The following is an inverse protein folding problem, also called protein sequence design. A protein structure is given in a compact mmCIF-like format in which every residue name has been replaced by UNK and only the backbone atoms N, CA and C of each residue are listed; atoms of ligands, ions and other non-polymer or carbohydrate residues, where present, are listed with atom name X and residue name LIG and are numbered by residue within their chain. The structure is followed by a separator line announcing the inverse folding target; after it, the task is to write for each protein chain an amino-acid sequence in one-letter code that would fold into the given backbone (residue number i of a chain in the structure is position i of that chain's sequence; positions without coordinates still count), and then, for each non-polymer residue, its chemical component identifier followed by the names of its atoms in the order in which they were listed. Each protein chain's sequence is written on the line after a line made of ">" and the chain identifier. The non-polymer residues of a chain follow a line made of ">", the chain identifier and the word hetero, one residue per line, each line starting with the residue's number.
data_IF_855441430848
#
_entry.id   IF_855441430848
#
_cell.length_a   1.000
_cell.length_b   1.000
_cell.length_c   1.000
_cell.angle_alpha   90.00
_cell.angle_beta   90.00
_cell.angle_gamma   90.00
#
_symmetry.space_group_name_H-M   'P 1'
#
loop_
_entity.id
_entity.type
_entity.pdbx_description
1 polymer ?
#
# COMPACT_ATOMS: atom_id res chain seq x y z
N UNK A 1 3.57 1.02 2.18
CA UNK A 1 2.62 0.00 2.24
C UNK A 1 3.10 -1.15 2.15
N UNK A 2 1.51 -2.13 2.16
CA UNK A 2 1.97 -3.72 1.50
C UNK A 2 2.37 -4.52 2.42
N UNK A 3 3.08 -5.22 2.01
CA UNK A 3 3.79 -6.26 2.75
C UNK A 3 4.97 -6.03 3.80
N UNK A 4 5.81 -4.86 3.47
CA UNK A 4 6.95 -3.65 4.55
C UNK A 4 5.85 -3.58 5.87
N UNK A 5 4.83 -3.19 5.14
CA UNK A 5 3.80 -2.77 6.40
C UNK A 5 3.48 -3.81 7.26
N UNK A 6 3.09 -5.16 6.98
CA UNK A 6 2.41 -6.14 7.63
C UNK A 6 3.79 -6.50 8.42
N UNK A 7 5.04 -6.83 8.03
CA UNK A 7 5.75 -6.56 9.17
C UNK A 7 6.41 -6.33 9.93
N UNK A 8 5.93 -4.98 10.11
CA UNK A 8 5.32 -3.81 11.36
C UNK A 8 4.95 -4.03 12.36
N UNK A 9 3.14 -4.43 11.48
CA UNK A 9 1.96 -4.09 12.17
C UNK A 9 1.36 -5.58 12.59
N UNK A 10 2.34 -6.85 12.15
CA UNK A 10 1.41 -8.45 12.23
C UNK A 10 2.95 -9.37 12.49
N UNK A 11 2.16 -10.42 12.01
CA UNK A 11 3.17 -11.93 12.00
C UNK A 11 3.95 -11.62 10.63
N UNK A 12 5.52 -11.39 11.27
CA UNK A 12 6.10 -11.18 10.28
C UNK A 12 6.38 -12.24 9.04
N UNK A 13 6.21 -11.75 8.04
CA UNK A 13 6.45 -13.06 6.55
C UNK A 13 7.40 -12.33 5.55
N UNK A 14 8.09 -12.70 4.72
CA UNK A 14 8.26 -12.70 3.62
C UNK A 14 7.61 -11.34 2.34
N UNK A 15 8.24 -10.58 2.02
CA UNK A 15 7.72 -9.75 0.59
C UNK A 15 8.80 -9.37 -0.34
N UNK A 16 8.56 -9.63 -1.45
CA UNK A 16 9.55 -9.88 -2.75
C UNK A 16 9.47 -8.25 -3.08
N UNK A 17 8.28 -7.26 -3.11
CA UNK A 17 8.09 -6.19 -4.03
C UNK A 17 7.99 -5.20 -2.89
N UNK A 18 8.30 -4.12 -3.15
CA UNK A 18 8.00 -2.77 -1.89
C UNK A 18 6.93 -2.09 -3.01
N UNK A 19 5.60 -1.69 -1.72
CA UNK A 19 5.19 -0.99 -2.51
C UNK A 19 4.93 0.42 -1.78
N UNK A 20 4.37 1.47 -2.72
CA UNK A 20 4.47 3.07 -2.36
C UNK A 20 2.97 3.24 -2.49
N UNK A 21 3.00 4.61 -1.55
CA UNK A 21 1.65 5.06 -2.21
C UNK A 21 1.77 6.84 -2.60
N UNK A 22 1.64 7.36 -3.69
CA UNK A 22 2.19 8.51 -3.78
C UNK A 22 1.25 9.95 -4.64
N UNK A 23 1.52 10.84 -3.78
CA UNK A 23 0.43 11.92 -4.34
C UNK A 23 1.29 12.74 -5.50
N UNK A 24 0.83 12.03 -6.66
CA UNK A 24 1.33 12.71 -7.93
C UNK A 24 0.47 12.95 -8.95
N UNK A 25 0.39 14.00 -9.24
CA UNK A 25 -1.00 14.35 -10.46
C UNK A 25 -0.61 13.62 -11.59
N UNK A 26 -1.48 13.11 -12.79
CA UNK A 26 -1.29 12.50 -13.68
C UNK A 26 -0.27 13.08 -14.61
N UNK A 27 -0.54 14.33 -14.94
CA UNK A 27 0.43 15.28 -15.61
C UNK A 27 2.19 15.39 -15.17
N UNK A 28 2.19 15.00 -14.10
CA UNK A 28 3.43 14.84 -13.74
C UNK A 28 4.39 13.50 -13.73
N UNK A 29 3.70 12.64 -14.39
CA UNK A 29 3.88 11.15 -14.67
C UNK A 29 5.48 11.26 -15.17
N UNK A 30 5.69 12.09 -16.30
CA UNK A 30 6.61 11.64 -16.89
C UNK A 30 7.96 12.44 -16.21
N UNK A 31 7.64 13.64 -14.78
CA UNK A 31 8.75 13.76 -14.34
C UNK A 31 9.14 12.86 -13.51
N UNK A 32 7.83 11.83 -13.05
CA UNK A 32 8.23 11.00 -11.78
C UNK A 32 8.78 9.90 -12.85
N UNK A 33 8.81 9.43 -13.90
CA UNK A 33 9.54 8.41 -14.72
C UNK A 33 10.98 8.63 -14.65
N UNK A 34 11.32 10.22 -15.41
CA UNK A 34 12.70 10.75 -15.28
C UNK A 34 13.39 10.12 -14.11
N UNK A 35 12.87 10.88 -13.06
CA UNK A 35 13.05 10.81 -11.55
C UNK A 35 14.07 9.12 -11.00
N UNK A 36 12.41 8.35 -11.46
CA UNK A 36 12.72 6.77 -11.08
C UNK A 36 14.05 6.11 -11.85
N UNK A 37 14.13 6.45 -13.02
CA UNK A 37 15.03 6.03 -14.22
C UNK A 37 16.24 6.87 -13.79
N UNK A 38 16.94 8.23 -13.35
CA UNK A 38 17.98 9.02 -12.63
C UNK A 38 18.73 7.62 -11.55
N UNK A 39 16.89 7.27 -10.29
CA UNK A 39 17.56 6.16 -9.28
C UNK A 39 17.90 4.80 -10.07
N UNK A 40 17.75 4.43 -11.25
CA UNK A 40 18.43 3.22 -11.76
C UNK A 40 17.20 2.26 -11.81
N UNK A 41 16.07 2.47 -11.63
CA UNK A 41 14.69 2.02 -11.75
C UNK A 41 14.46 1.77 -13.44
N UNK A 42 14.07 1.11 -13.79
CA UNK A 42 13.09 0.84 -15.52
C UNK A 42 11.46 0.92 -14.80
N UNK A 43 11.29 1.31 -16.08
CA UNK A 43 9.72 1.40 -15.78
C UNK A 43 9.45 0.69 -17.49
N UNK A 44 8.27 -0.14 -17.58
CA UNK A 44 7.82 -0.55 -18.67
C UNK A 44 7.58 0.34 -19.65
N UNK A 45 7.81 0.56 -20.78
CA UNK A 45 7.12 1.41 -22.04
C UNK A 45 5.90 1.41 -22.36
N UNK A 46 4.80 0.33 -22.15
CA UNK A 46 3.32 0.24 -21.74
C UNK A 46 3.04 1.89 -20.99
N UNK A 47 3.36 2.04 -19.82
CA UNK A 47 3.39 3.19 -18.94
C UNK A 47 3.79 4.67 -19.61
N UNK A 48 4.41 4.77 -20.76
CA UNK A 48 4.76 5.84 -21.47
C UNK A 48 3.46 6.70 -22.46
N UNK A 49 2.79 5.22 -22.49
CA UNK A 49 1.56 5.48 -23.53
C UNK A 49 0.43 5.73 -22.83
N UNK A 50 0.57 6.13 -21.32
CA UNK A 50 -0.28 6.12 -20.36
C UNK A 50 -1.70 5.13 -20.05
N UNK A 51 -1.06 4.41 -20.33
CA UNK A 51 -1.66 2.89 -19.35
C UNK A 51 -1.28 3.18 -18.06
N UNK A 52 -1.73 2.73 -17.17
CA UNK A 52 -1.96 2.14 -15.43
C UNK A 52 -2.39 1.36 -15.49
N UNK A 53 -1.79 -0.16 -14.37
CA UNK A 53 -2.41 -0.81 -14.14
C UNK A 53 -3.06 -0.56 -12.53
N UNK A 54 -4.09 -1.06 -12.31
CA UNK A 54 -4.85 -1.36 -11.14
C UNK A 54 -4.90 -2.39 -10.56
N UNK A 55 -5.15 -2.38 -8.82
CA UNK A 55 -5.51 -3.63 -8.24
C UNK A 55 -6.72 -2.98 -6.96
N UNK A 56 -7.72 -3.57 -7.01
CA UNK A 56 -8.57 -3.02 -6.34
C UNK A 56 -9.66 -1.97 -6.68
N UNK A 57 -9.43 -1.39 -7.95
CA UNK A 57 -9.76 -0.22 -8.41
C UNK A 57 -8.18 0.92 -8.49
N UNK A 58 -7.76 1.00 -7.26
CA UNK A 58 -6.36 1.69 -7.40
C UNK A 58 -5.44 1.74 -7.99
N UNK A 59 -5.23 2.72 -9.61
CA UNK A 59 -3.62 3.33 -10.12
C UNK A 59 -2.94 2.67 -9.43
N UNK A 60 -2.11 2.12 -10.19
CA UNK A 60 -0.59 2.15 -10.13
C UNK A 60 0.04 1.50 -11.09
N UNK A 61 1.62 2.02 -10.95
CA UNK A 61 3.00 2.22 -12.06
C UNK A 61 3.61 0.92 -11.55
N UNK A 62 4.27 0.32 -11.87
CA UNK A 62 5.10 -1.21 -11.65
C UNK A 62 6.72 -0.61 -12.04
N UNK A 63 7.77 -0.33 -11.21
CA UNK A 63 8.84 -0.35 -11.81
C UNK A 63 9.49 -1.22 -11.12
N UNK A 64 11.11 -1.25 -11.89
CA UNK A 64 12.00 -2.36 -11.29
C UNK A 64 13.21 -1.83 -11.51
N UNK A 65 13.63 -1.95 -10.07
CA UNK A 65 15.31 -2.37 -10.14
C UNK A 65 16.16 -3.52 -9.81
N UNK A 66 17.49 -3.44 -10.77
CA UNK A 66 18.43 -4.53 -11.12
C UNK A 66 19.46 -3.97 -10.50
N UNK A 67 19.67 -4.85 -9.13
CA UNK A 67 20.66 -4.91 -8.06
C UNK A 67 21.37 -6.24 -8.00
N UNK A 68 22.66 -5.86 -8.94
CA UNK A 68 23.71 -7.51 -9.07
C UNK A 68 23.31 -8.99 -9.14
N UNK A 69 22.44 -8.50 -10.25
CA UNK A 69 21.75 -9.51 -11.12
C UNK A 69 20.59 -10.06 -10.24
N UNK A 70 19.86 -9.77 -9.28
CA UNK A 70 18.79 -9.52 -8.92
C UNK A 70 17.90 -8.26 -9.04
N UNK A 71 16.49 -8.82 -9.38
CA UNK A 71 15.44 -7.59 -9.62
C UNK A 71 14.79 -7.60 -8.16
N UNK A 72 14.47 -6.33 -8.10
CA UNK A 72 13.37 -5.85 -6.87
C UNK A 72 12.45 -5.58 -7.62
N UNK A 73 10.87 -5.53 -7.22
CA UNK A 73 10.00 -4.89 -8.06
C UNK A 73 9.49 -4.22 -6.73
N UNK A 74 8.67 -2.98 -7.74
CA UNK A 74 8.28 -1.66 -6.81
C UNK A 74 6.78 -1.04 -7.41
N UNK A 75 5.98 -1.20 -6.76
CA UNK A 75 4.42 -1.03 -7.21
C UNK A 75 4.73 0.58 -6.61
N UNK A 76 4.12 1.57 -7.63
CA UNK A 76 3.61 2.93 -7.29
C UNK A 76 2.24 3.27 -7.39
N UNK A 77 1.61 3.23 -6.15
CA UNK A 77 -0.03 3.39 -6.17
C UNK A 77 0.07 5.25 -6.37
N UNK A 78 -0.84 5.67 -7.36
CA UNK A 78 -1.27 6.70 -7.30
C UNK A 78 -2.67 7.19 -6.37
N UNK A 79 -2.03 8.15 -5.34
CA UNK A 79 -3.21 8.72 -4.54
C UNK A 79 -4.08 9.77 -5.36
N UNK A 80 -5.24 9.04 -6.15
CA UNK A 80 -6.14 9.96 -6.58
C UNK A 80 -7.14 9.96 -5.79
N UNK A 81 -7.58 9.23 -4.93
CA UNK A 81 -9.07 9.16 -3.90
C UNK A 81 -8.71 10.18 -2.61
N UNK A 82 -10.10 10.54 -2.28
CA UNK A 82 -9.82 11.19 -0.22
C UNK A 82 -9.14 10.45 0.34
N UNK A 83 -9.68 9.06 0.47
CA UNK A 83 -8.91 8.13 1.25
C UNK A 83 -7.60 8.25 1.11
N UNK A 84 -7.45 7.83 -0.24
CA UNK A 84 -5.44 7.76 -0.17
C UNK A 84 -5.14 9.12 0.25
N UNK A 85 -5.49 10.14 0.12
CA UNK A 85 -5.09 11.62 0.55
C UNK A 85 -5.07 11.51 2.11
N UNK A 86 -5.65 11.40 2.27
CA UNK A 86 -6.18 10.81 4.55
C UNK A 86 -4.98 9.64 4.76
N UNK A 87 -4.66 8.87 4.46
CA UNK A 87 -4.00 7.78 4.11
C UNK A 87 -2.68 8.37 3.98
N UNK A 88 -2.01 9.08 3.55
CA UNK A 88 -0.96 9.81 3.20
C UNK A 88 -0.58 10.99 4.75
N UNK A 89 -1.77 11.32 5.09
CA UNK A 89 -1.69 12.33 5.95
C UNK A 89 -1.37 11.92 7.43
N UNK A 90 -2.38 10.81 7.39
CA UNK A 90 -1.79 9.77 8.42
C UNK A 90 -0.69 8.98 8.83
N UNK A 91 0.46 8.91 7.69
CA UNK A 91 1.32 8.23 7.76
C UNK A 91 2.31 8.26 9.19
N UNK A 92 2.54 6.89 9.62
CA UNK A 92 3.69 7.31 11.07
C UNK A 92 5.39 6.67 10.25
N UNK A 93 6.04 7.69 10.84
CA UNK A 93 7.67 7.49 10.37
C UNK A 93 8.41 6.33 11.67
N UNK A 94 9.13 5.71 11.52
CA UNK A 94 9.87 4.84 11.75
C UNK A 94 11.52 4.90 11.41
N UNK A 95 11.91 4.26 11.97
CA UNK A 95 13.50 4.33 11.78
C UNK A 95 14.10 2.56 11.25
N UNK A 96 14.18 3.00 10.59
CA UNK A 96 15.01 1.44 9.92
C UNK A 96 16.20 1.55 9.35
N UNK A 97 17.18 0.89 10.45
CA UNK A 97 18.65 1.19 10.27
C UNK A 97 18.88 2.10 9.81
N UNK A 98 18.42 3.27 11.57
CA UNK A 98 19.14 4.39 10.96
C UNK A 98 18.32 5.74 9.89
N UNK A 99 17.63 5.00 9.12
CA UNK A 99 16.90 5.59 7.83
C UNK A 99 15.61 6.17 8.26
N UNK A 100 14.83 7.39 8.12
CA UNK A 100 13.32 7.23 8.37
C UNK A 100 12.45 6.92 7.12
N UNK A 101 11.87 5.99 7.51
CA UNK A 101 10.80 5.80 6.72
C UNK A 101 9.85 5.58 7.02
N UNK A 102 8.64 6.08 6.31
CA UNK A 102 6.81 6.42 6.07
C UNK A 102 5.96 5.35 6.33
N UNK A 103 5.42 4.48 6.76
CA UNK A 103 4.38 3.56 6.69
C UNK A 103 3.04 3.98 6.78
N UNK A 104 2.16 3.16 6.53
CA UNK A 104 0.62 3.83 6.19
C UNK A 104 0.21 3.21 7.84
N UNK A 105 -0.71 3.71 8.60
CA UNK A 105 -1.25 3.27 9.86
C UNK A 105 -1.45 1.65 10.01
N UNK A 106 -1.76 1.07 10.89
CA UNK A 106 -2.32 -0.24 11.11
C UNK A 106 -4.08 -0.13 10.22
N UNK A 107 -4.31 0.74 10.89
CA UNK A 107 -6.00 0.69 10.49
C UNK A 107 -6.09 1.24 8.34
N UNK A 108 -5.38 1.63 8.14
CA UNK A 108 -4.87 1.71 6.35
C UNK A 108 -4.65 0.84 6.25
N UNK A 109 -3.70 0.01 6.32
CA UNK A 109 -3.31 -1.47 6.06
C UNK A 109 -4.76 -2.16 6.19
N UNK A 110 -5.45 -2.09 7.45
CA UNK A 110 -6.46 -3.33 7.14
C UNK A 110 -7.33 -2.90 5.89
N UNK A 111 -7.36 -1.73 5.87
CA UNK A 111 -8.86 -0.91 5.06
C UNK A 111 -7.97 -1.27 3.28
N UNK A 112 -6.74 -0.99 2.85
CA UNK A 112 -6.24 -1.61 1.50
C UNK A 112 -6.10 -2.75 1.68
N UNK A 113 -6.06 -4.09 2.62
CA UNK A 113 -6.05 -5.67 2.24
C UNK A 113 -7.19 -5.61 2.05
N UNK A 114 -8.13 -5.10 2.60
CA UNK A 114 -9.85 -5.44 2.28
C UNK A 114 -10.26 -5.09 1.01
N UNK A 115 -9.81 -4.27 0.29
CA UNK A 115 -10.15 -3.58 -0.92
C UNK A 115 -9.35 -4.43 -1.73
N UNK A 116 -7.64 -4.93 -1.76
CA UNK A 116 -7.30 -5.57 -2.76
C UNK A 116 -8.04 -7.28 -2.38
N UNK A 117 -8.32 -7.00 -1.60
CA UNK A 117 -9.08 -8.64 -1.19
C UNK A 117 -8.76 -10.06 -1.16
N UNK A 118 -7.20 -10.09 -1.63
CA UNK A 118 -6.70 -11.59 -2.25
C UNK A 118 -6.66 -12.51 -1.05
N UNK A 119 -6.88 -13.75 -1.20
CA UNK A 119 -6.40 -14.59 0.01
C UNK A 119 -5.90 -14.40 1.08
N UNK A 120 -4.70 -14.22 0.67
CA UNK A 120 -2.96 -13.21 1.47
C UNK A 120 -3.50 -12.33 2.24
N UNK A 121 -4.51 -10.53 1.83
CA UNK A 121 -4.82 -9.90 1.95
C UNK A 121 -5.89 -9.84 3.25
N UNK A 122 -6.74 -10.62 3.29
CA UNK A 122 -7.40 -11.39 4.20
C UNK A 122 -6.86 -11.86 5.04
N UNK A 123 -5.62 -13.09 5.40
CA UNK A 123 -5.09 -13.80 6.63
C UNK A 123 -3.76 -11.97 7.08
N UNK A 124 -3.66 -11.06 6.30
CA UNK A 124 -2.40 -9.95 6.53
C UNK A 124 -3.60 -9.25 7.09
N UNK A 125 -4.52 -9.16 7.49
CA UNK A 125 -5.31 -8.42 8.02
C UNK A 125 -6.03 -8.81 9.39
N UNK A 126 -6.43 -10.28 9.50
CA UNK A 126 -6.48 -10.88 10.76
C UNK A 126 -4.97 -10.88 11.30
N UNK A 127 -3.92 -10.74 10.74
CA UNK A 127 -2.57 -10.71 11.79
C UNK A 127 -2.28 -9.24 12.33
N UNK A 128 -3.07 -8.26 11.73
CA UNK A 128 -2.95 -7.12 12.22
C UNK A 128 -3.76 -7.18 13.15
N UNK A 129 -5.03 -7.54 12.73
CA UNK A 129 -6.36 -6.86 13.87
C UNK A 129 -5.42 -7.84 15.30
N UNK A 130 -5.12 -9.16 15.30
CA UNK A 130 -4.83 -9.91 16.26
C UNK A 130 -3.60 -9.28 17.54
N UNK A 131 -2.54 -8.89 16.69
CA UNK A 131 -0.96 -8.17 16.56
C UNK A 131 -1.33 -6.94 17.50
N UNK A 132 -2.40 -6.24 16.66
CA UNK A 132 -2.51 -4.68 16.89
C UNK A 132 -3.70 -4.53 18.73
N UNK A 133 -3.23 -3.56 18.72
CA UNK A 133 -3.97 -3.57 20.36
C UNK A 133 -5.32 -2.46 20.01
N UNK A 134 -5.07 -1.56 20.47
CA UNK A 134 -6.43 -0.61 20.42
C UNK A 134 -5.93 -0.15 18.33
N UNK A 135 -7.21 -0.11 17.86
CA UNK A 135 -7.53 0.29 16.71
C UNK A 135 -8.39 1.56 16.65
N UNK A 136 -8.22 2.28 15.73
CA UNK A 136 -9.60 3.20 15.70
C UNK A 136 -11.05 2.46 15.00
N UNK A 137 -11.59 1.97 15.33
CA UNK A 137 -12.80 0.82 14.50
C UNK A 137 -13.72 2.23 13.89
N UNK A 138 -13.90 2.92 14.71
CA UNK A 138 -14.90 4.16 14.49
C UNK A 138 -13.84 4.77 12.85
N UNK A 139 -13.00 5.06 12.53
CA UNK A 139 -11.63 5.62 11.35
C UNK A 139 -12.60 4.62 10.77
N UNK A 140 -12.19 2.93 10.68
CA UNK A 140 -12.42 2.13 9.97
C UNK A 140 -13.55 1.54 9.28
N UNK A 141 -14.86 1.69 10.00
CA UNK A 141 -16.13 1.56 9.80
C UNK A 141 -16.72 3.59 8.94
N UNK A 142 -15.69 4.11 9.07
CA UNK A 142 -16.21 5.53 8.14
C UNK A 142 -15.81 5.17 6.90
N UNK A 143 -14.97 4.93 6.31
CA UNK A 143 -14.15 4.51 5.55
C UNK A 143 -14.53 3.08 4.36
N UNK A 144 -14.87 2.24 5.70
CA UNK A 144 -14.99 0.96 5.09
C UNK A 144 -16.65 1.22 4.25
N UNK A 145 -17.57 2.05 4.91
CA UNK A 145 -18.65 2.51 4.17
C UNK A 145 -18.57 3.13 2.93
N UNK A 146 -18.00 4.44 2.78
CA UNK A 146 -16.99 5.04 1.47
C UNK A 146 -16.84 4.55 0.28
N UNK A 147 -15.71 3.20 0.89
CA UNK A 147 -15.23 2.41 0.26
C UNK A 147 -16.05 1.15 -0.35
N UNK A 148 -17.43 1.20 -0.11
CA UNK A 148 -18.26 -0.46 -0.27
C UNK A 148 -17.50 -1.46 0.34
N UNK A 149 -17.20 -1.60 1.15
CA UNK A 149 -15.68 -2.84 2.13
C UNK A 149 -16.61 -3.25 3.85
N UNK A 150 -17.34 -2.13 4.05
CA UNK A 150 -18.30 -1.99 5.24
C UNK A 150 -18.54 -3.67 5.43
N UNK A 151 -19.17 -4.59 4.29
CA UNK A 151 -19.57 -6.30 4.61
C UNK A 151 -17.85 -6.65 5.25
N UNK A 152 -17.16 -6.70 4.46
CA UNK A 152 -15.83 -7.32 4.72
C UNK A 152 -15.23 -6.94 6.03
N UNK A 153 -15.53 -5.22 6.48
CA UNK A 153 -14.90 -5.33 7.61
C UNK A 153 -15.29 -5.61 8.84
N UNK A 154 -16.59 -5.70 8.87
CA UNK A 154 -17.56 -6.48 9.67
C UNK A 154 -17.40 -7.79 9.92
N UNK A 155 -17.53 -8.61 9.00
CA UNK A 155 -16.69 -9.96 8.88
C UNK A 155 -15.85 -10.35 9.30
N UNK A 156 -14.10 -9.55 9.34
CA UNK A 156 -13.06 -9.58 9.82
C UNK A 156 -12.68 -9.15 10.90
N UNK A 157 -13.87 -8.24 11.88
CA UNK A 157 -13.70 -7.62 12.96
C UNK A 157 -14.52 -8.83 13.81
N UNK A 158 -15.68 -9.51 13.30
CA UNK A 158 -16.51 -10.62 14.14
C UNK A 158 -15.04 -11.85 14.31
N UNK A 159 -14.51 -12.08 13.12
CA UNK A 159 -13.61 -13.42 13.40
C UNK A 159 -12.51 -13.07 14.41
N UNK A 160 -12.53 -12.40 15.45
CA UNK A 160 -11.40 -11.56 16.44
C UNK A 160 -12.13 -12.52 17.41
N UNK A 161 -12.74 -13.95 17.36
CA UNK A 161 -13.59 -14.55 18.26
C UNK A 161 -12.59 -16.12 18.66
#
# INVERSE_FOLDING_TARGET
>A
MGGIAVRAYALPRPTYDVDFTLAVSRDRLRELFAAVEELGYSIPNAYEGGWVDQVGGMPLIKIRLNLDGKAIDADLFLAETVFQQEVIARRVTCAVEGQQVSLVTAEDLILFKLIASRPRDLIDAQDVLFTQGELDKAYMRRWSQELGIAKKLEEVLASRL
#
